data_IF_602417534590
#
_entry.id   IF_602417534590
#
_cell.length_a   1.000
_cell.length_b   1.000
_cell.length_c   1.000
_cell.angle_alpha   90.00
_cell.angle_beta   90.00
_cell.angle_gamma   90.00
#
_symmetry.space_group_name_H-M   'P 1'
#
loop_
_entity.id
_entity.type
_entity.pdbx_description
1 polymer ?
#
# COMPACT_ATOMS: atom_id res chain seq x y z
N UNK A 1 -6.99 8.31 -9.69
CA UNK A 1 -6.52 7.69 -10.72
C UNK A 1 -4.83 7.93 -11.54
N UNK A 2 -4.50 8.83 -11.46
CA UNK A 2 -3.08 9.17 -12.08
C UNK A 2 -1.71 8.95 -11.26
N UNK A 3 -1.00 8.35 -11.80
CA UNK A 3 0.71 7.90 -11.72
C UNK A 3 1.50 9.46 -11.53
N UNK A 4 2.26 9.34 -10.34
CA UNK A 4 3.00 10.52 -10.20
C UNK A 4 4.62 9.80 -10.15
N UNK A 5 5.24 10.41 -10.73
CA UNK A 5 6.53 10.44 -10.94
C UNK A 5 6.98 8.71 -10.67
N UNK A 6 8.04 8.08 -9.90
CA UNK A 6 7.85 6.60 -9.47
C UNK A 6 6.81 6.05 -9.08
N UNK A 7 5.51 6.54 -8.77
CA UNK A 7 4.39 6.21 -7.81
C UNK A 7 3.42 5.97 -8.70
N UNK A 8 3.16 4.28 -8.89
CA UNK A 8 2.25 4.17 -9.46
C UNK A 8 0.79 4.71 -9.25
N UNK A 9 -0.31 4.69 -10.13
CA UNK A 9 -1.95 5.10 -9.33
C UNK A 9 -2.34 3.73 -8.33
N UNK A 10 -3.14 4.04 -7.32
CA UNK A 10 -3.59 3.68 -6.35
C UNK A 10 -5.01 1.86 -7.03
N UNK A 11 -5.15 2.81 -8.13
CA UNK A 11 -5.85 2.27 -8.75
C UNK A 11 -5.35 0.57 -9.72
N UNK A 12 -4.12 1.44 -10.40
CA UNK A 12 -3.49 0.51 -11.25
C UNK A 12 -3.15 -0.88 -10.52
N UNK A 13 -2.49 -0.21 -9.11
CA UNK A 13 -2.06 -0.95 -7.70
C UNK A 13 -3.46 -2.23 -7.47
N UNK A 14 -4.58 -2.29 -7.26
CA UNK A 14 -5.68 -2.32 -6.62
C UNK A 14 -6.29 -3.75 -7.77
N UNK A 15 -6.22 -2.71 -9.26
CA UNK A 15 -7.01 -3.95 -10.29
C UNK A 15 -5.32 -4.94 -10.69
N UNK A 16 -4.57 -4.89 -9.99
CA UNK A 16 -3.54 -5.96 -10.62
C UNK A 16 -2.89 -5.11 -12.04
N UNK A 17 -2.97 -4.26 -12.57
CA UNK A 17 -2.32 -3.63 -13.82
C UNK A 17 -0.87 -3.60 -13.40
N UNK A 18 -0.62 -2.92 -12.39
CA UNK A 18 0.94 -2.44 -11.95
C UNK A 18 1.72 -3.69 -11.53
N UNK A 19 2.76 -3.70 -12.64
CA UNK A 19 3.85 -4.96 -12.50
C UNK A 19 5.41 -4.03 -11.45
N UNK A 20 5.31 -4.55 -10.81
CA UNK A 20 6.75 -4.01 -9.86
C UNK A 20 7.83 -3.88 -10.24
N UNK A 21 8.60 -2.96 -10.61
CA UNK A 21 10.09 -2.81 -11.56
C UNK A 21 11.14 -3.75 -10.34
N UNK A 22 12.33 -4.16 -10.44
CA UNK A 22 13.42 -4.00 -9.90
C UNK A 22 13.47 -3.24 -8.37
N UNK A 23 13.37 -2.37 -8.81
CA UNK A 23 13.44 -1.33 -7.73
C UNK A 23 12.62 -1.17 -7.09
N UNK A 24 11.25 -1.81 -7.13
CA UNK A 24 10.01 -1.57 -6.23
C UNK A 24 10.14 -3.22 -5.59
N UNK A 25 10.44 -4.35 -5.95
CA UNK A 25 10.74 -5.72 -5.33
C UNK A 25 12.00 -5.21 -4.32
N UNK A 26 13.16 -4.79 -4.79
CA UNK A 26 14.23 -4.73 -4.04
C UNK A 26 13.84 -3.74 -2.82
N UNK A 27 12.92 -2.76 -2.58
CA UNK A 27 12.38 -1.89 -2.07
C UNK A 27 11.17 -2.64 -0.91
N UNK A 28 10.94 -3.47 -1.38
CA UNK A 28 9.56 -5.04 -0.78
C UNK A 28 8.39 -4.26 -1.08
N UNK A 29 8.11 -2.79 -2.17
CA UNK A 29 7.03 -2.81 -3.01
C UNK A 29 6.53 -3.80 -3.92
N UNK A 30 5.47 -4.52 -3.19
CA UNK A 30 4.77 -5.53 -3.73
C UNK A 30 3.19 -5.08 -4.26
N UNK A 31 2.40 -5.96 -4.99
CA UNK A 31 0.78 -5.34 -5.24
C UNK A 31 0.29 -5.67 -3.67
N UNK A 32 0.08 -4.74 -3.20
CA UNK A 32 -0.59 -5.08 -1.70
C UNK A 32 -1.71 -3.65 -1.42
N UNK A 33 -2.30 -3.20 -0.63
CA UNK A 33 -3.07 -2.39 0.29
C UNK A 33 -1.79 -1.35 0.84
N UNK A 34 -0.63 -2.18 1.12
CA UNK A 34 0.52 -1.72 1.92
C UNK A 34 0.99 -0.46 1.16
N UNK A 35 1.45 -0.77 -0.33
CA UNK A 35 1.70 0.12 -1.46
C UNK A 35 0.63 1.04 -1.38
N UNK A 36 -0.38 0.80 -1.81
CA UNK A 36 -1.28 2.09 -1.45
C UNK A 36 -0.87 2.91 -0.16
N UNK A 37 -0.84 2.79 0.66
CA UNK A 37 -0.57 3.54 1.93
C UNK A 37 0.82 4.17 1.77
N UNK A 38 1.93 3.63 1.08
CA UNK A 38 2.52 4.33 0.58
C UNK A 38 3.01 5.13 -0.53
N UNK A 39 2.31 4.72 -1.19
CA UNK A 39 2.11 6.21 -2.27
C UNK A 39 1.23 7.07 -1.72
N UNK A 40 0.71 7.07 -0.76
CA UNK A 40 -0.55 8.24 -0.59
C UNK A 40 0.67 9.37 0.67
N UNK A 41 1.40 8.13 1.59
CA UNK A 41 2.06 9.23 2.26
C UNK A 41 3.48 8.11 2.99
N UNK A 42 4.07 7.45 2.30
CA UNK A 42 4.99 6.49 2.81
C UNK A 42 6.11 7.56 3.49
N UNK A 43 5.93 8.94 3.02
CA UNK A 43 7.11 9.47 3.52
C UNK A 43 7.33 9.62 4.91
N UNK A 44 5.79 10.19 5.90
CA UNK A 44 5.68 10.44 6.65
C UNK A 44 5.08 9.32 7.98
N UNK A 45 4.69 8.03 7.13
CA UNK A 45 4.07 7.02 7.76
C UNK A 45 5.41 6.27 8.18
N UNK A 46 6.29 6.63 8.06
CA UNK A 46 7.68 4.80 7.98
C UNK A 46 8.33 5.17 9.36
N UNK A 47 9.01 3.88 9.80
CA UNK A 47 10.42 3.99 10.05
C UNK A 47 9.95 3.82 11.61
N UNK A 48 9.24 3.26 12.29
CA UNK A 48 8.68 3.32 13.82
C UNK A 48 7.85 2.20 14.32
N UNK A 49 8.05 1.32 13.27
CA UNK A 49 7.48 0.00 13.50
C UNK A 49 6.12 0.11 13.15
N UNK A 50 5.11 -0.10 14.39
CA UNK A 50 3.45 -0.05 14.39
C UNK A 50 3.34 1.90 14.18
N UNK A 51 2.12 1.91 13.76
CA UNK A 51 2.44 3.85 13.40
C UNK A 51 0.37 3.55 13.63
N UNK A 52 -0.39 4.09 14.21
CA UNK A 52 -1.35 4.16 14.21
C UNK A 52 -2.25 4.87 13.20
N UNK A 53 -1.53 5.40 12.12
CA UNK A 53 -2.31 6.40 11.20
C UNK A 53 -2.37 4.96 10.21
N UNK A 54 -1.52 4.28 9.88
CA UNK A 54 -1.53 2.72 8.97
C UNK A 54 -2.33 1.46 9.84
N UNK A 55 -2.39 1.70 10.86
CA UNK A 55 -3.37 0.80 11.73
C UNK A 55 -5.22 1.75 11.48
N UNK A 56 -5.29 2.53 11.28
CA UNK A 56 -6.18 3.15 10.77
C UNK A 56 -6.91 2.64 9.64
N UNK A 57 -5.84 3.44 8.47
CA UNK A 57 -6.15 2.95 7.68
C UNK A 57 -6.73 1.42 6.95
N UNK A 58 -6.06 0.13 7.46
CA UNK A 58 -6.23 -1.16 7.66
C UNK A 58 -7.69 -1.79 8.16
N UNK A 59 -7.79 -0.83 9.39
CA UNK A 59 -9.15 -0.85 10.05
C UNK A 59 -10.14 -0.84 9.19
N UNK A 60 -10.04 0.52 8.67
CA UNK A 60 -10.65 1.11 7.52
C UNK A 60 -11.23 0.18 6.32
N UNK A 61 -9.84 -0.77 5.37
CA UNK A 61 -9.97 -1.62 4.88
C UNK A 61 -11.41 -2.58 5.30
N UNK A 62 -10.34 -3.51 6.43
CA UNK A 62 -11.15 -4.54 6.53
C UNK A 62 -12.55 -4.47 6.69
N UNK A 63 -12.97 -3.23 7.35
CA UNK A 63 -14.50 -3.01 7.77
C UNK A 63 -14.81 -3.02 6.50
N UNK A 64 -14.61 -2.56 5.60
CA UNK A 64 -15.26 -2.28 3.56
C UNK A 64 -15.18 -3.64 3.50
N UNK A 65 -14.04 -4.48 3.84
CA UNK A 65 -14.35 -5.95 3.03
C UNK A 65 -15.36 -6.85 3.76
N UNK A 66 -15.42 -6.72 4.89
CA UNK A 66 -16.21 -7.52 5.50
C UNK A 66 -18.27 -7.11 5.05
N UNK A 67 -18.26 -5.78 5.34
CA UNK A 67 -19.34 -4.92 4.43
C UNK A 67 -19.87 -5.62 3.43
N UNK A 68 -18.65 -5.92 1.99
CA UNK A 68 -18.73 -6.82 1.14
C UNK A 68 -18.29 -8.02 0.59
N UNK A 69 -18.65 -8.85 1.96
CA UNK A 69 -17.83 -10.14 1.81
C UNK A 69 -16.92 -10.61 1.27
N UNK A 70 -15.93 -9.59 1.08
CA UNK A 70 -14.68 -9.94 0.62
C UNK A 70 -13.25 -10.36 1.11
N UNK A 71 -12.85 -11.37 1.16
CA UNK A 71 -11.27 -11.12 1.64
C UNK A 71 -10.73 -10.97 1.69
N UNK A 72 -9.71 -10.38 3.00
CA UNK A 72 -8.30 -9.71 3.16
C UNK A 72 -7.47 -9.98 2.36
N UNK A 73 -6.43 -9.48 1.86
CA UNK A 73 -5.87 -9.30 0.82
C UNK A 73 -4.17 -9.64 1.99
N UNK A 74 -2.74 -10.16 1.63
CA UNK A 74 -1.60 -10.86 2.74
C UNK A 74 -1.07 -9.10 2.59
N UNK A 75 -0.32 -8.92 3.16
CA UNK A 75 0.30 -7.29 3.47
C UNK A 75 -0.80 -6.21 3.60
N UNK A 76 -1.58 -6.00 4.13
CA UNK A 76 -1.99 -4.78 4.25
C UNK A 76 -1.30 -3.52 4.81
N UNK A 77 0.09 -4.01 5.83
CA UNK A 77 0.97 -2.54 6.00
C UNK A 77 1.80 -2.50 5.05
N UNK A 78 3.24 -1.52 5.09
CA UNK A 78 3.95 -1.51 4.21
C UNK A 78 5.24 -1.10 5.41
N UNK A 79 5.37 -1.78 6.40
CA UNK A 79 6.09 -1.57 7.38
C UNK A 79 8.00 -1.79 6.67
N UNK A 80 7.68 -2.40 5.55
CA UNK A 80 8.91 -2.91 5.68
C UNK A 80 9.33 -3.05 4.43
N UNK A 81 8.41 -2.04 4.06
CA UNK A 81 8.52 -0.91 2.53
C UNK A 81 9.61 0.15 2.27
N UNK A 82 10.69 0.92 1.90
CA UNK A 82 11.28 2.03 1.19
C UNK A 82 9.98 2.89 0.90
N UNK A 83 9.79 3.85 1.35
CA UNK A 83 9.02 5.04 0.81
C UNK A 83 9.24 5.14 -0.83
N UNK A 84 8.17 5.77 -1.21
CA UNK A 84 8.44 6.10 -2.73
C UNK A 84 8.88 7.51 -2.24
N UNK A 85 9.88 7.94 -3.16
CA UNK A 85 10.80 9.47 -3.51
C UNK A 85 9.85 10.05 -4.17
#
# INVERSE_FOLDING_TARGET
MTPQGNKPSSHNVTIGKWTPSPANRSASRVPSYGVITNIINGGLERGRGHDERVASRIGFYKKYCDIMGLSYENNLDFYNQRPFD
#
